data_IF_591563559201
#
_entry.id   IF_591563559201
#
_cell.length_a   1.000
_cell.length_b   1.000
_cell.length_c   1.000
_cell.angle_alpha   90.00
_cell.angle_beta   90.00
_cell.angle_gamma   90.00
#
_symmetry.space_group_name_H-M   'P 1'
#
loop_
_entity.id
_entity.type
_entity.pdbx_description
1 polymer ?
#
# COMPACT_ATOMS: atom_id res chain seq x y z
N UNK A 1 10.38 -19.01 20.50
CA UNK A 1 11.29 -17.56 20.25
C UNK A 1 11.24 -17.16 18.83
N UNK A 2 11.24 -17.75 17.96
CA UNK A 2 11.44 -17.41 16.27
C UNK A 2 9.92 -16.74 16.63
N UNK A 3 9.11 -17.23 16.41
CA UNK A 3 7.76 -16.45 16.48
C UNK A 3 7.15 -15.35 16.99
N UNK A 4 7.94 -14.90 17.97
CA UNK A 4 8.03 -14.12 19.15
C UNK A 4 8.96 -12.33 18.08
N UNK A 5 10.00 -13.02 17.58
CA UNK A 5 10.99 -11.97 16.70
C UNK A 5 10.12 -11.79 15.55
N UNK A 6 8.90 -12.78 15.12
CA UNK A 6 8.42 -12.24 13.85
C UNK A 6 7.64 -11.14 13.97
N UNK A 7 6.53 -11.66 15.32
CA UNK A 7 5.26 -10.54 15.54
C UNK A 7 5.97 -9.02 15.94
N UNK A 8 7.42 -9.16 16.52
CA UNK A 8 7.93 -7.77 17.04
C UNK A 8 8.42 -7.15 15.67
N UNK A 9 9.25 -7.78 14.69
CA UNK A 9 9.54 -7.49 13.51
C UNK A 9 8.05 -6.90 12.94
N UNK A 10 7.27 -7.72 12.68
CA UNK A 10 6.11 -7.24 11.43
C UNK A 10 5.01 -6.20 12.72
N UNK A 11 4.97 -5.81 14.00
CA UNK A 11 4.04 -4.84 14.56
C UNK A 11 5.14 -3.57 14.16
N UNK A 12 6.74 -3.53 14.35
CA UNK A 12 7.69 -2.96 14.00
C UNK A 12 7.92 -2.54 12.54
N UNK A 13 7.68 -3.23 11.67
CA UNK A 13 8.33 -3.25 10.19
C UNK A 13 8.38 -1.71 9.76
N UNK A 14 6.75 -0.89 10.18
CA UNK A 14 7.22 0.48 9.30
C UNK A 14 8.28 1.59 10.36
N UNK A 15 8.30 1.55 11.06
CA UNK A 15 9.49 2.03 12.18
C UNK A 15 10.82 1.64 11.73
N UNK A 16 10.98 0.60 11.71
CA UNK A 16 12.12 0.07 11.08
C UNK A 16 12.61 0.41 9.93
N UNK A 17 11.40 0.77 8.68
CA UNK A 17 11.42 0.66 7.60
C UNK A 17 11.77 2.44 7.30
N UNK A 18 11.05 3.03 8.08
CA UNK A 18 10.76 4.45 7.91
C UNK A 18 11.83 5.48 7.87
N UNK A 19 13.29 5.32 8.47
CA UNK A 19 13.89 5.69 8.36
C UNK A 19 15.11 5.98 7.12
N UNK A 20 15.33 4.81 6.94
CA UNK A 20 15.77 4.41 5.38
C UNK A 20 15.44 4.75 4.51
N UNK A 21 13.82 4.91 4.28
CA UNK A 21 13.12 5.68 2.97
C UNK A 21 12.94 7.21 3.19
N UNK A 22 12.79 7.55 4.29
CA UNK A 22 12.96 8.88 4.54
C UNK A 22 14.51 9.62 4.27
N UNK A 23 15.49 8.74 4.09
CA UNK A 23 16.92 9.39 4.02
C UNK A 23 17.03 9.20 1.91
N UNK A 24 16.18 8.05 1.47
CA UNK A 24 16.08 8.10 0.23
C UNK A 24 16.04 9.87 -0.29
N UNK A 25 16.60 9.99 -1.77
CA UNK A 25 16.32 11.56 -2.41
C UNK A 25 14.64 11.57 -2.98
N UNK A 26 14.15 12.37 -2.86
CA UNK A 26 12.50 11.88 -3.50
C UNK A 26 12.52 11.61 -4.47
N UNK A 27 13.81 12.42 -5.74
CA UNK A 27 13.50 11.84 -6.86
C UNK A 27 13.88 10.05 -7.28
N UNK A 28 14.62 9.33 -6.68
CA UNK A 28 14.80 7.96 -6.20
C UNK A 28 13.57 7.85 -5.69
N UNK A 29 12.34 7.76 -4.75
CA UNK A 29 11.14 7.12 -4.48
C UNK A 29 10.16 8.08 -5.54
N UNK A 30 10.22 8.98 -5.84
CA UNK A 30 9.54 8.97 -7.54
C UNK A 30 9.15 8.04 -8.08
N UNK A 31 10.74 8.21 -8.36
CA UNK A 31 11.01 7.60 -9.99
C UNK A 31 10.40 5.47 -9.64
N UNK A 32 11.03 5.19 -8.50
CA UNK A 32 10.53 4.01 -7.77
C UNK A 32 9.08 3.76 -8.04
N UNK A 33 8.39 4.85 -7.44
CA UNK A 33 6.97 4.83 -7.06
C UNK A 33 6.28 4.88 -8.97
N UNK A 34 6.88 5.68 -9.29
CA UNK A 34 6.36 5.73 -11.13
C UNK A 34 6.33 4.29 -12.27
N UNK A 35 7.55 3.89 -12.07
CA UNK A 35 8.35 2.35 -12.54
C UNK A 35 7.27 1.49 -11.95
N UNK A 36 7.33 1.50 -10.90
CA UNK A 36 6.04 0.33 -9.76
C UNK A 36 4.70 0.88 -10.45
N UNK A 37 4.30 1.89 -10.16
CA UNK A 37 2.87 2.03 -10.80
C UNK A 37 2.74 1.68 -12.32
N UNK A 38 3.62 1.67 -13.23
CA UNK A 38 3.81 1.65 -14.86
C UNK A 38 3.81 -0.46 -14.45
N UNK A 39 4.73 -0.84 -14.21
CA UNK A 39 4.39 -2.25 -13.81
C UNK A 39 3.03 -2.55 -13.37
N UNK A 40 2.92 -3.15 -12.07
CA UNK A 40 1.54 -3.17 -12.32
C UNK A 40 0.02 -2.85 -12.72
N UNK A 41 0.40 -1.65 -12.97
CA UNK A 41 -1.08 -0.88 -13.77
C UNK A 41 -0.83 -0.92 -15.35
N UNK A 42 -0.18 -1.98 -16.17
CA UNK A 42 0.34 -1.85 -17.47
C UNK A 42 -0.66 -2.23 -18.81
N UNK A 43 -1.60 -2.77 -17.76
CA UNK A 43 -2.96 -2.76 -18.78
C UNK A 43 -3.95 -1.88 -18.93
N UNK A 44 -3.84 -1.27 -17.51
CA UNK A 44 -4.82 -0.10 -16.98
C UNK A 44 -4.82 1.48 -17.70
N UNK A 45 -3.21 1.13 -17.92
CA UNK A 45 -2.76 2.37 -18.34
C UNK A 45 -3.30 2.51 -20.45
N UNK A 46 -2.46 1.14 -20.60
CA UNK A 46 -3.05 0.84 -22.37
C UNK A 46 -4.63 1.38 -22.92
N UNK A 47 -5.59 0.73 -21.70
CA UNK A 47 -6.90 0.51 -21.91
C UNK A 47 -7.32 2.21 -21.32
N UNK A 48 -6.72 3.20 -20.76
CA UNK A 48 -6.84 4.39 -20.65
C UNK A 48 -7.62 4.57 -19.37
N UNK A 49 -7.92 3.44 -18.55
CA UNK A 49 -8.26 3.39 -17.06
C UNK A 49 -7.51 4.55 -16.08
N UNK A 50 -6.63 4.97 -16.46
CA UNK A 50 -5.78 6.32 -15.79
C UNK A 50 -6.19 7.82 -16.08
N UNK A 51 -7.05 8.15 -17.26
CA UNK A 51 -8.39 8.92 -18.27
C UNK A 51 -8.53 10.26 -17.11
N UNK A 52 -9.28 9.51 -15.89
CA UNK A 52 -9.92 9.63 -14.20
C UNK A 52 -9.11 10.87 -13.69
N UNK A 53 -7.69 10.54 -13.86
CA UNK A 53 -6.69 11.58 -13.07
C UNK A 53 -6.62 12.45 -13.95
N UNK A 54 -6.94 12.91 -15.07
CA UNK A 54 -6.44 14.05 -15.66
C UNK A 54 -7.16 15.36 -15.21
N UNK A 55 -5.68 16.18 -14.91
CA UNK A 55 -6.53 17.62 -13.98
C UNK A 55 -6.81 17.40 -12.80
N UNK A 56 -6.56 16.18 -11.88
CA UNK A 56 -6.95 15.28 -10.84
C UNK A 56 -5.67 14.43 -9.89
N UNK A 57 -5.49 14.75 -8.39
CA UNK A 57 -4.34 14.63 -7.90
C UNK A 57 -4.88 13.25 -6.80
N UNK A 58 -4.44 12.37 -7.16
CA UNK A 58 -4.25 11.20 -5.83
C UNK A 58 -3.30 11.22 -5.07
N UNK A 59 -3.80 11.20 -4.11
CA UNK A 59 -2.90 11.04 -2.73
C UNK A 59 -2.60 9.63 -2.36
N UNK A 60 -1.43 9.13 -2.68
CA UNK A 60 -1.27 7.51 -1.49
C UNK A 60 -0.58 7.93 -0.49
N UNK A 61 -1.13 7.32 0.33
CA UNK A 61 -0.41 7.30 1.94
C UNK A 61 0.00 6.80 2.27
N UNK A 62 0.96 5.77 3.01
CA UNK A 62 1.74 4.74 3.88
C UNK A 62 1.68 5.75 5.36
N UNK A 63 -0.05 5.25 6.33
CA UNK A 63 0.34 6.15 7.12
C UNK A 63 1.47 6.48 8.07
N UNK A 64 1.13 4.68 8.97
CA UNK A 64 2.34 4.53 9.83
C UNK A 64 3.86 4.56 9.39
N UNK A 65 4.08 4.91 7.70
CA UNK A 65 5.36 5.18 7.65
C UNK A 65 5.43 6.79 7.50
N UNK A 66 4.35 7.66 7.75
CA UNK A 66 4.41 9.08 7.28
C UNK A 66 5.10 9.42 5.95
N UNK A 67 4.58 8.48 4.88
CA UNK A 67 5.11 8.47 3.89
C UNK A 67 3.69 8.76 2.88
N UNK A 68 4.02 9.56 1.54
CA UNK A 68 3.03 9.84 0.80
C UNK A 68 3.72 10.79 -0.50
N UNK A 69 2.83 10.57 -1.28
CA UNK A 69 2.82 10.81 -3.00
C UNK A 69 1.74 11.11 -3.68
N UNK A 70 2.02 12.00 -4.58
CA UNK A 70 0.83 12.63 -5.09
C UNK A 70 0.95 12.36 -6.28
N UNK A 71 0.09 11.66 -7.16
CA UNK A 71 0.01 10.97 -8.20
C UNK A 71 -0.87 11.54 -9.40
N UNK A 72 -0.79 11.78 -10.52
CA UNK A 72 -1.59 12.61 -11.48
C UNK A 72 -1.60 11.76 -12.77
N UNK A 73 -2.20 12.08 -14.23
CA UNK A 73 -2.24 11.89 -15.13
C UNK A 73 -2.39 12.84 -16.60
N UNK A 74 -1.11 13.15 -17.05
CA UNK A 74 -1.20 14.04 -18.35
C UNK A 74 -0.45 13.81 -19.28
N UNK A 75 -0.47 13.68 -20.44
CA UNK A 75 -0.07 13.78 -21.46
C UNK A 75 0.17 12.23 -21.97
N UNK A 76 -1.21 11.24 -21.82
CA UNK A 76 -0.84 10.06 -21.53
C UNK A 76 -0.19 9.18 -20.65
N UNK A 77 0.62 10.15 -19.53
CA UNK A 77 1.91 9.45 -18.95
C UNK A 77 1.14 9.78 -17.37
N UNK A 78 1.46 8.30 -16.42
CA UNK A 78 1.58 9.16 -14.72
C UNK A 78 2.39 9.84 -14.28
N UNK A 79 2.37 11.01 -13.59
CA UNK A 79 3.30 11.82 -13.47
C UNK A 79 2.74 12.15 -11.79
N UNK A 80 4.14 11.98 -10.96
CA UNK A 80 3.83 12.51 -9.32
C UNK A 80 4.79 13.52 -9.30
N UNK A 81 4.53 14.44 -8.41
CA UNK A 81 4.52 15.43 -7.84
C UNK A 81 5.83 16.00 -7.04
N UNK A 82 6.42 17.11 -7.06
CA UNK A 82 7.46 17.07 -6.61
C UNK A 82 7.60 17.24 -5.45
N UNK A 83 6.39 17.76 -5.00
CA UNK A 83 6.28 18.74 -3.45
C UNK A 83 4.31 18.25 -2.97
N UNK A 84 4.20 18.48 -1.90
CA UNK A 84 2.32 18.54 -1.60
C UNK A 84 2.05 19.33 -2.21
N UNK A 85 0.49 18.61 -3.39
CA UNK A 85 -0.44 19.30 -3.52
C UNK A 85 -1.39 19.24 -2.92
N UNK A 86 -2.53 19.84 -3.79
CA UNK A 86 -4.55 19.53 -2.92
C UNK A 86 -4.53 18.08 -3.84
N UNK A 87 -4.79 17.21 -2.62
CA UNK A 87 -5.80 15.83 -3.54
C UNK A 87 -7.15 16.40 -3.63
N UNK A 88 -7.80 15.82 -4.92
CA UNK A 88 -8.79 15.31 -4.94
C UNK A 88 -9.70 13.73 -4.02
N UNK A 89 -8.41 13.13 -4.32
CA UNK A 89 -8.81 11.50 -3.91
C UNK A 89 -7.64 11.14 -2.84
N UNK A 90 -7.65 10.36 -1.51
CA UNK A 90 -6.87 10.12 -0.94
C UNK A 90 -6.82 8.64 -0.59
N UNK A 91 -5.83 7.59 -1.23
CA UNK A 91 -5.82 6.29 -0.51
C UNK A 91 -4.90 5.63 0.08
N UNK A 92 -5.26 5.37 1.43
CA UNK A 92 -4.33 5.38 2.53
C UNK A 92 -4.36 3.62 2.95
N UNK A 93 -3.56 3.62 3.29
CA UNK A 93 -3.18 2.19 4.41
C UNK A 93 -1.99 1.96 5.01
N UNK A 94 -1.79 1.07 6.19
CA UNK A 94 -0.53 1.16 6.80
C UNK A 94 0.37 -0.27 5.67
N UNK A 95 1.71 -0.49 5.84
CA UNK A 95 2.72 -0.17 5.15
C UNK A 95 2.22 -2.30 5.46
N UNK A 96 2.22 -3.06 5.95
CA UNK A 96 1.86 -4.30 6.24
C UNK A 96 0.61 -4.67 5.64
N UNK A 97 -0.53 -3.95 5.60
CA UNK A 97 -2.11 -3.47 5.09
C UNK A 97 -1.62 -4.05 3.54
N UNK A 98 -0.58 -3.11 2.95
CA UNK A 98 -0.33 -3.03 1.25
C UNK A 98 0.33 -4.17 1.06
N UNK A 99 1.11 -4.70 2.21
CA UNK A 99 2.06 -5.95 1.85
C UNK A 99 1.01 -7.40 1.15
N UNK A 100 0.09 -6.99 2.52
CA UNK A 100 -0.75 -8.42 2.18
C UNK A 100 -1.92 -8.14 1.50
N UNK A 101 -2.13 -6.94 0.92
CA UNK A 101 -2.62 -6.75 -0.86
C UNK A 101 -1.82 -7.43 -1.72
N UNK A 102 -0.58 -7.00 -1.59
CA UNK A 102 0.16 -7.27 -2.64
C UNK A 102 0.86 -8.65 -2.96
N UNK A 103 0.73 -9.16 -1.92
CA UNK A 103 0.51 -10.46 -1.39
C UNK A 103 -0.28 -11.63 -1.86
N UNK A 104 -1.29 -11.03 -2.29
CA UNK A 104 -3.15 -11.70 -2.34
C UNK A 104 -3.08 -12.59 -1.36
N UNK A 105 -3.01 -11.89 -0.26
CA UNK A 105 -3.27 -12.70 1.41
C UNK A 105 -4.53 -11.99 2.33
N UNK A 106 -4.70 -10.59 1.67
CA UNK A 106 -6.25 -10.47 2.30
C UNK A 106 -6.93 -9.43 1.24
N UNK A 107 -7.62 -9.41 0.94
CA UNK A 107 -8.46 -8.38 0.02
C UNK A 107 -8.54 -6.89 0.10
N UNK A 108 -8.74 -6.25 -0.73
CA UNK A 108 -8.87 -4.68 -0.60
C UNK A 108 -9.92 -4.32 0.28
N UNK A 109 -11.31 -5.13 -0.18
CA UNK A 109 -12.63 -4.94 0.19
C UNK A 109 -12.49 -5.28 1.79
N UNK A 110 -11.79 -6.18 2.25
CA UNK A 110 -11.36 -6.63 3.62
C UNK A 110 -10.85 -5.62 4.55
N UNK A 111 -9.68 -5.21 3.86
CA UNK A 111 -9.40 -4.16 4.53
C UNK A 111 -9.71 -2.68 4.88
N UNK A 112 -10.79 -2.86 3.43
CA UNK A 112 -11.91 -1.13 3.70
C UNK A 112 -13.30 -1.64 4.68
N UNK A 113 -13.49 -2.79 4.81
CA UNK A 113 -14.42 -2.75 5.58
C UNK A 113 -13.75 -2.97 7.03
N UNK A 114 -12.92 -3.43 7.42
CA UNK A 114 -12.12 -3.26 8.81
C UNK A 114 -11.42 -1.82 9.06
N UNK A 115 -11.88 -0.80 7.94
CA UNK A 115 -11.31 0.30 8.43
C UNK A 115 -9.33 0.57 7.95
N UNK A 116 -9.10 -0.48 8.09
CA UNK A 116 -7.33 -0.84 7.86
C UNK A 116 -7.29 0.39 6.65
N UNK A 117 -7.89 0.03 5.70
CA UNK A 117 -7.46 0.88 4.13
C UNK A 117 -8.62 1.62 4.73
N UNK A 118 -8.50 3.01 3.55
CA UNK A 118 -9.47 3.88 2.78
C UNK A 118 -9.35 4.28 1.86
N UNK A 119 -10.33 5.09 0.70
CA UNK A 119 -10.81 5.85 0.02
C UNK A 119 -11.23 7.14 0.13
N UNK A 120 -10.46 8.04 0.49
CA UNK A 120 -11.50 9.67 0.87
C UNK A 120 -11.39 10.70 -0.08
N UNK A 121 -11.89 11.49 -0.50
CA UNK A 121 -12.09 12.85 -1.37
C UNK A 121 -13.49 12.34 -2.11
N UNK A 122 -13.37 13.01 -3.36
CA UNK A 122 -14.30 12.84 -4.51
C UNK A 122 -14.78 11.27 -4.78
N UNK A 123 -16.33 11.23 -4.80
CA UNK A 123 -16.91 10.16 -4.76
C UNK A 123 -16.58 9.12 -5.81
N UNK A 124 -16.67 10.18 -7.19
CA UNK A 124 -16.56 9.30 -8.57
C UNK A 124 -15.35 8.62 -8.35
N UNK A 125 -14.07 9.58 -8.05
CA UNK A 125 -12.61 9.06 -8.11
C UNK A 125 -12.47 8.04 -7.10
N UNK A 126 -13.20 8.36 -6.13
CA UNK A 126 -13.24 7.23 -4.96
C UNK A 126 -13.75 5.74 -5.61
N UNK A 127 -14.34 5.40 -6.79
CA UNK A 127 -15.09 4.43 -6.92
C UNK A 127 -13.63 4.03 -8.28
N UNK A 128 -13.54 4.97 -9.16
CA UNK A 128 -12.53 4.86 -9.95
C UNK A 128 -11.21 4.16 -9.24
N UNK A 129 -10.55 4.65 -8.45
CA UNK A 129 -9.52 4.00 -7.39
C UNK A 129 -9.62 2.58 -7.09
N UNK A 130 -11.04 2.09 -6.39
CA UNK A 130 -11.28 1.22 -6.20
C UNK A 130 -11.12 0.15 -7.75
N UNK A 131 -11.42 0.81 -8.72
CA UNK A 131 -11.49 0.01 -10.19
C UNK A 131 -10.12 -0.32 -10.40
N UNK A 132 -9.37 0.75 -10.60
CA UNK A 132 -8.09 0.47 -10.05
C UNK A 132 -7.52 -0.73 -9.44
N UNK A 133 -7.96 -0.78 -8.47
CA UNK A 133 -7.14 -1.91 -7.30
C UNK A 133 -7.32 -2.97 -7.57
N UNK A 134 -8.20 -3.48 -8.01
CA UNK A 134 -9.01 -4.69 -8.59
C UNK A 134 -7.97 -4.87 -10.25
N UNK A 135 -7.62 -4.17 -10.42
CA UNK A 135 -6.41 -4.29 -12.43
C UNK A 135 -5.54 -4.70 -11.33
N UNK A 136 -4.98 -4.40 -10.56
CA UNK A 136 -3.73 -4.32 -10.34
C UNK A 136 -2.99 -6.03 -10.18
N UNK A 137 -2.28 -6.06 -11.31
CA UNK A 137 -1.66 -7.51 -11.61
C UNK A 137 -0.19 -6.95 -11.52
N UNK A 138 0.41 -7.38 -10.64
CA UNK A 138 1.71 -8.21 -9.54
C UNK A 138 2.50 -9.16 -10.53
N UNK A 139 1.80 -9.99 -11.35
CA UNK A 139 3.02 -10.48 -12.56
C UNK A 139 3.21 -10.33 -13.49
N UNK A 140 3.33 -8.58 -13.66
CA UNK A 140 4.29 -8.27 -14.39
C UNK A 140 5.73 -7.69 -13.69
N UNK A 141 5.85 -7.75 -12.37
CA UNK A 141 6.90 -7.42 -11.54
C UNK A 141 7.91 -8.67 -12.23
N UNK A 142 9.26 -8.23 -11.69
CA UNK A 142 10.70 -9.02 -11.88
C UNK A 142 10.28 -10.13 -11.32
N UNK A 143 10.14 -11.49 -11.48
CA UNK A 143 10.23 -12.92 -10.28
C UNK A 143 10.88 -12.64 -9.53
N UNK A 144 11.68 -12.02 -9.45
CA UNK A 144 12.51 -11.88 -7.67
C UNK A 144 11.93 -11.03 -6.92
N UNK A 145 11.55 -9.96 -7.74
CA UNK A 145 10.27 -9.08 -7.08
C UNK A 145 9.30 -9.66 -6.51
N UNK A 146 8.49 -10.52 -7.39
CA UNK A 146 7.05 -11.13 -6.67
C UNK A 146 7.51 -12.40 -5.88
N UNK A 147 8.76 -12.92 -6.06
CA UNK A 147 8.91 -13.72 -4.82
C UNK A 147 9.64 -12.98 -3.59
N UNK A 148 9.82 -11.90 -3.73
CA UNK A 148 10.38 -11.29 -2.26
C UNK A 148 8.88 -10.72 -2.13
N UNK A 149 8.05 -10.33 -2.52
CA UNK A 149 7.01 -10.11 -1.93
C UNK A 149 5.96 -10.67 -1.61
N UNK A 150 6.10 -11.99 -2.21
CA UNK A 150 5.15 -13.54 -1.29
C UNK A 150 5.63 -13.32 -0.03
N UNK A 151 7.07 -13.81 0.03
CA UNK A 151 7.73 -13.74 1.43
C UNK A 151 7.63 -12.77 2.25
N UNK A 152 7.73 -11.61 2.07
CA UNK A 152 7.31 -10.79 3.09
C UNK A 152 5.26 -10.60 3.35
N UNK A 153 4.70 -10.94 2.32
CA UNK A 153 2.87 -11.09 2.86
C UNK A 153 3.04 -12.02 3.48
N UNK A 154 3.58 -13.93 3.21
CA UNK A 154 3.66 -14.97 4.39
C UNK A 154 4.23 -14.48 5.87
N UNK A 155 5.52 -13.68 5.85
CA UNK A 155 6.16 -13.13 7.20
C UNK A 155 5.09 -12.26 7.86
N UNK A 156 4.59 -11.46 7.41
CA UNK A 156 3.78 -10.23 7.53
C UNK A 156 2.57 -11.18 8.27
N UNK A 157 1.88 -11.83 7.35
CA UNK A 157 0.36 -12.97 7.57
C UNK A 157 0.66 -13.60 9.05
N UNK A 158 2.16 -14.17 8.88
CA UNK A 158 2.62 -15.18 9.81
C UNK A 158 2.68 -14.62 11.43
N UNK A 159 3.01 -13.22 11.24
CA UNK A 159 3.38 -12.35 12.61
C UNK A 159 1.93 -11.84 12.56
N UNK A 160 1.29 -11.23 11.92
CA UNK A 160 0.09 -11.01 12.85
C UNK A 160 -1.29 -11.56 13.20
N UNK A 161 -0.83 -13.11 12.74
CA UNK A 161 -1.73 -14.36 13.33
C UNK A 161 -1.13 -14.98 14.68
N UNK A 162 0.15 -14.19 15.32
CA UNK A 162 0.66 -15.55 16.25
C UNK A 162 -0.42 -14.64 17.27
N UNK A 163 -0.59 -15.82 18.16
CA UNK A 163 -1.10 -15.97 19.58
C UNK A 163 -1.26 -14.90 20.65
N UNK A 164 -0.34 -13.89 20.40
CA UNK A 164 -0.03 -12.85 21.52
C UNK A 164 -1.09 -11.60 21.74
N UNK A 165 -1.85 -11.24 20.47
CA UNK A 165 -2.77 -10.62 21.16
C UNK A 165 -4.29 -10.75 21.72
N UNK A 166 -4.09 -12.55 22.20
CA UNK A 166 -5.72 -12.87 22.21
C UNK A 166 -5.60 -13.12 23.90
N UNK A 167 -4.21 -13.01 24.49
CA UNK A 167 -3.85 -13.81 25.78
C UNK A 167 -4.29 -12.33 26.63
N UNK A 168 -4.28 -11.45 26.48
CA UNK A 168 -4.59 -10.39 27.41
C UNK A 168 -6.44 -9.94 27.26
N UNK A 169 -6.84 -10.85 27.09
CA UNK A 169 -8.15 -10.42 27.43
C UNK A 169 -8.90 -11.76 28.58
N UNK A 170 -8.21 -12.91 27.83
CA UNK A 170 -8.75 -13.63 29.09
C UNK A 170 -8.10 -13.80 30.24
N UNK A 171 -7.28 -13.17 31.08
CA UNK A 171 -6.74 -12.57 32.68
C UNK A 171 -7.65 -11.66 33.27
N UNK A 172 -8.63 -11.48 32.48
CA UNK A 172 -9.37 -10.24 32.63
C UNK A 172 -10.44 -10.77 33.78
N UNK A 173 -10.84 -11.93 33.69
CA UNK A 173 -12.15 -12.82 34.42
C UNK A 173 -11.86 -14.02 35.50
N UNK A 174 -10.25 -14.11 35.64
CA UNK A 174 -10.33 -14.85 37.16
C UNK A 174 -9.68 -14.18 37.95
N UNK A 175 -10.33 -13.68 38.51
CA UNK A 175 -10.55 -13.00 40.30
C UNK A 175 -11.93 -13.49 40.95
#
# INVERSE_FOLDING_TARGET
MINKIRTQLVENAASILRSPVHLLPKSVQKKVLLEGLKSVFRESLEDGDFEFLEGKWLKIEIKDMHLSWYVSYQDSRLMVADSAVKEDVAFRGNLNDLVLIAGRKEDPDTLFFQRRLSIEGDTELGLEIKNLMDSVDLEQLPKQLQTLLNQLADFVQKGLQSPLTQSEVINAYSN
#
